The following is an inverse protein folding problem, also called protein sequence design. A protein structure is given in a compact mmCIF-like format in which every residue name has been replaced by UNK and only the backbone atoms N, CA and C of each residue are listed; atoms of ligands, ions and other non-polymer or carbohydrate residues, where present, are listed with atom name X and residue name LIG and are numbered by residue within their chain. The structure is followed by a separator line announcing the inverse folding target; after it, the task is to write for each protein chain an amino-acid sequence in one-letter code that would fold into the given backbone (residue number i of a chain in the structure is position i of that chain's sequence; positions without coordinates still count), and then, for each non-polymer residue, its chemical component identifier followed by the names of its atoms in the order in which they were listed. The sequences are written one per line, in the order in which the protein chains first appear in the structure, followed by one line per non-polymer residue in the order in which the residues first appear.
data_IF_990233604364
#
_entry.id   IF_990233604364
#
_cell.length_a   1.000
_cell.length_b   1.000
_cell.length_c   1.000
_cell.angle_alpha   90.00
_cell.angle_beta   90.00
_cell.angle_gamma   90.00
#
_symmetry.space_group_name_H-M   'P 1'
#
loop_
_entity.id
_entity.type
_entity.pdbx_description
1 polymer ?
#
# COMPACT_ATOMS: atom_id res chain seq x y z
N UNK A 1 -5.33 23.86 29.41
CA UNK A 1 -5.32 23.24 28.14
C UNK A 1 -4.58 22.10 28.31
N UNK A 2 -5.37 20.99 27.86
CA UNK A 2 -4.37 19.50 27.80
C UNK A 2 -3.39 19.56 26.80
N UNK A 3 -2.17 19.43 27.10
CA UNK A 3 -1.16 19.15 25.74
C UNK A 3 -1.70 17.56 24.82
N UNK A 4 -1.82 18.58 23.57
CA UNK A 4 -2.16 17.09 22.63
C UNK A 4 -0.58 16.68 21.91
N UNK A 5 -0.67 15.31 21.51
CA UNK A 5 0.42 15.11 20.42
C UNK A 5 0.02 15.54 19.35
N UNK A 6 0.60 15.98 18.58
CA UNK A 6 0.55 16.80 16.81
C UNK A 6 0.53 15.86 15.97
N UNK A 7 -0.31 15.19 15.27
CA UNK A 7 -0.28 13.67 14.75
C UNK A 7 0.55 13.44 13.31
N UNK A 8 1.46 14.58 12.83
CA UNK A 8 2.03 15.19 11.67
C UNK A 8 3.69 14.92 12.24
N UNK A 9 3.59 15.67 13.33
CA UNK A 9 5.19 15.84 13.67
C UNK A 9 5.20 15.37 15.09
N UNK A 10 4.24 14.61 15.96
CA UNK A 10 4.53 14.25 17.12
C UNK A 10 5.15 14.97 18.36
N UNK A 11 4.99 16.17 18.25
CA UNK A 11 5.50 17.38 19.44
C UNK A 11 4.08 17.26 19.95
N UNK A 12 4.49 17.41 21.02
CA UNK A 12 3.46 18.36 22.29
C UNK A 12 3.04 19.52 21.64
N UNK A 13 1.93 19.81 21.47
CA UNK A 13 1.07 21.32 21.48
C UNK A 13 0.07 21.29 22.06
N UNK A 14 -0.45 22.63 22.48
CA UNK A 14 -1.96 23.09 22.69
C UNK A 14 -2.01 23.84 21.77
N UNK A 15 -4.32 23.94 21.90
CA UNK A 15 -4.29 25.00 20.98
C UNK A 15 -5.08 24.29 19.70
N UNK A 16 -5.40 24.85 18.43
CA UNK A 16 -5.99 23.96 17.47
C UNK A 16 -5.07 23.55 16.54
N UNK A 17 -3.68 24.35 16.42
CA UNK A 17 -2.71 24.02 15.48
C UNK A 17 -1.50 23.77 16.14
N UNK A 18 -0.76 22.81 15.58
CA UNK A 18 1.05 22.51 15.89
C UNK A 18 1.49 23.85 16.26
N UNK A 19 2.64 23.82 17.22
CA UNK A 19 3.14 24.99 17.13
C UNK A 19 4.58 24.53 16.62
N UNK A 20 5.09 23.57 16.24
CA UNK A 20 5.85 22.98 15.56
C UNK A 20 5.93 22.91 14.05
N UNK A 21 5.13 22.77 13.65
CA UNK A 21 4.34 22.30 11.99
C UNK A 21 3.64 22.85 11.66
N UNK A 22 2.47 23.46 12.34
CA UNK A 22 1.33 24.31 11.65
C UNK A 22 -0.17 23.03 11.60
N UNK A 23 0.38 22.13 11.93
CA UNK A 23 -0.66 21.32 11.51
C UNK A 23 -1.98 21.03 11.88
N UNK A 24 -3.14 20.85 11.85
CA UNK A 24 -4.36 20.88 13.16
C UNK A 24 -4.19 19.72 13.93
N UNK A 25 -4.92 20.14 15.40
CA UNK A 25 -4.69 19.15 16.29
C UNK A 25 -5.79 18.98 16.71
N UNK A 26 -6.80 18.45 15.48
CA UNK A 26 -8.50 18.08 15.52
C UNK A 26 -8.56 17.20 14.89
N UNK A 27 -8.87 15.67 14.95
CA UNK A 27 -9.24 14.60 13.71
C UNK A 27 -10.22 15.41 13.05
N UNK A 28 -9.86 15.08 11.52
CA UNK A 28 -10.88 15.10 9.84
C UNK A 28 -12.22 13.82 10.69
N UNK A 29 -13.11 14.72 10.24
CA UNK A 29 -14.36 13.90 10.72
C UNK A 29 -14.77 12.84 10.05
N UNK A 30 -13.63 12.29 8.80
CA UNK A 30 -13.62 11.25 8.14
C UNK A 30 -12.81 10.05 8.33
N UNK A 31 -12.16 10.23 9.65
CA UNK A 31 -11.28 9.28 10.18
C UNK A 31 -11.77 8.56 11.82
N UNK A 32 -13.07 8.58 11.17
CA UNK A 32 -13.83 7.59 12.40
C UNK A 32 -13.38 6.47 12.90
N UNK A 33 -13.08 5.88 11.78
CA UNK A 33 -13.08 4.45 12.59
C UNK A 33 -11.26 4.10 12.54
N UNK A 34 -10.41 5.22 12.50
CA UNK A 34 -9.01 5.18 12.32
C UNK A 34 -8.96 5.24 14.34
N UNK A 35 -7.62 4.71 13.90
CA UNK A 35 -6.91 4.49 15.63
C UNK A 35 -7.13 5.91 16.23
N UNK A 36 -6.47 6.68 17.18
CA UNK A 36 -6.88 7.75 18.04
C UNK A 36 -5.18 8.10 18.15
N UNK A 37 -4.56 9.86 17.52
CA UNK A 37 -3.67 9.95 17.59
C UNK A 37 -3.04 9.75 18.94
N UNK A 38 -1.87 9.55 19.22
CA UNK A 38 -1.32 9.04 20.08
C UNK A 38 -1.26 7.36 20.71
N UNK A 39 -2.20 6.97 20.33
CA UNK A 39 -2.41 5.37 20.36
C UNK A 39 -1.04 4.55 20.36
N UNK A 40 -0.75 3.30 21.24
CA UNK A 40 0.92 2.96 21.52
C UNK A 40 -0.18 1.44 20.80
N UNK A 41 1.06 1.13 19.94
CA UNK A 41 1.08 -0.40 19.06
C UNK A 41 2.43 -0.93 19.38
N UNK A 42 2.62 -2.15 19.90
CA UNK A 42 3.64 -2.65 20.18
C UNK A 42 4.76 -2.54 21.36
N UNK A 43 4.37 -1.58 22.06
CA UNK A 43 5.03 -0.60 23.37
C UNK A 43 5.62 0.29 22.29
N UNK A 44 6.12 0.56 21.17
CA UNK A 44 7.15 1.35 20.48
C UNK A 44 6.57 2.15 19.58
N UNK A 45 5.76 1.90 19.11
CA UNK A 45 5.13 2.66 17.94
C UNK A 45 3.74 3.90 18.41
N UNK A 46 4.15 5.14 18.52
CA UNK A 46 2.92 6.21 18.95
C UNK A 46 2.26 6.51 17.23
N UNK A 47 0.54 5.84 17.27
CA UNK A 47 0.32 6.79 16.59
C UNK A 47 -0.09 7.88 16.32
N UNK A 48 0.01 8.23 14.72
CA UNK A 48 -0.05 9.91 14.28
C UNK A 48 -1.17 9.90 13.25
N UNK A 49 -1.23 10.63 12.27
CA UNK A 49 -2.01 11.01 11.23
C UNK A 49 -2.23 9.47 10.43
N UNK A 50 -3.67 9.40 9.95
CA UNK A 50 -3.58 8.78 8.70
C UNK A 50 -3.21 9.16 7.68
N UNK A 51 -2.59 8.08 7.04
CA UNK A 51 -1.61 8.60 5.47
C UNK A 51 -2.58 8.15 4.25
N UNK A 52 -2.90 6.85 4.41
CA UNK A 52 -3.96 6.42 3.74
C UNK A 52 -5.11 5.32 4.31
N UNK A 53 -5.84 5.00 3.05
CA UNK A 53 -7.03 4.36 3.10
C UNK A 53 -7.11 3.12 2.05
N UNK A 54 -7.37 1.82 2.21
CA UNK A 54 -7.50 1.06 1.13
C UNK A 54 -9.03 -0.01 1.45
N UNK A 55 -9.47 -0.92 0.80
CA UNK A 55 -10.42 -1.93 1.03
C UNK A 55 -9.71 -2.86 1.99
N UNK A 56 -8.71 -3.18 2.13
CA UNK A 56 -8.25 -3.70 3.36
C UNK A 56 -7.66 -3.42 4.24
N UNK A 57 -7.23 -1.92 4.42
CA UNK A 57 -6.16 -1.41 5.79
C UNK A 57 -6.10 -0.07 5.91
N UNK A 58 -6.04 0.59 6.81
CA UNK A 58 -5.39 1.73 7.31
C UNK A 58 -3.73 1.93 7.30
N UNK A 59 -3.66 3.05 6.63
CA UNK A 59 -2.05 3.37 7.33
C UNK A 59 -1.86 4.72 7.90
N UNK A 60 -0.67 4.26 8.34
CA UNK A 60 -0.95 5.06 9.67
C UNK A 60 0.84 6.16 9.70
N UNK A 61 0.54 7.50 9.93
CA UNK A 61 2.02 7.86 10.29
C UNK A 61 2.38 7.51 11.57
N UNK A 62 3.73 6.79 12.35
CA UNK A 62 3.60 6.65 13.29
C UNK A 62 5.40 7.34 13.81
N UNK A 63 5.46 7.40 14.94
CA UNK A 63 6.84 7.44 15.51
C UNK A 63 7.21 6.15 16.50
N UNK A 64 8.12 5.29 16.14
CA UNK A 64 9.00 4.97 16.06
C UNK A 64 10.29 5.18 17.83
N UNK A 65 9.95 4.99 18.52
CA UNK A 65 10.82 5.26 19.62
C UNK A 65 12.08 4.95 20.14
N UNK A 66 11.86 3.54 19.83
CA UNK A 66 12.86 2.53 19.49
C UNK A 66 14.17 3.24 18.80
N UNK A 67 13.77 3.15 17.47
CA UNK A 67 14.31 4.20 16.30
C UNK A 67 14.60 5.58 16.43
N UNK A 68 13.93 6.16 17.28
CA UNK A 68 14.09 7.39 17.09
C UNK A 68 13.40 8.31 15.68
N UNK A 69 12.47 7.79 15.18
CA UNK A 69 12.62 8.34 13.64
C UNK A 69 10.68 8.02 13.56
N UNK A 70 10.65 8.49 11.95
CA UNK A 70 8.77 8.44 11.46
C UNK A 70 8.86 6.71 10.68
N UNK A 71 8.04 6.22 10.87
CA UNK A 71 7.61 4.94 10.25
C UNK A 71 6.37 4.82 10.14
N UNK A 72 5.76 4.05 8.76
CA UNK A 72 4.26 3.61 9.09
C UNK A 72 4.13 2.42 9.25
N UNK A 73 2.75 2.18 9.60
CA UNK A 73 2.05 0.94 9.98
C UNK A 73 0.70 0.69 9.58
N UNK A 74 0.72 -0.48 8.97
CA UNK A 74 -0.53 -0.73 7.97
C UNK A 74 -1.60 -1.93 9.42
N UNK A 75 -2.81 -0.55 9.43
CA UNK A 75 -3.63 -1.96 9.80
C UNK A 75 -4.34 -3.11 8.87
N UNK A 76 -4.42 -4.37 9.55
CA UNK A 76 -5.48 -4.56 8.62
C UNK A 76 -7.26 -4.16 9.36
N UNK A 77 -8.10 -3.99 8.47
CA UNK A 77 -8.88 -3.09 8.95
C UNK A 77 -10.13 -3.29 7.10
N UNK A 78 -10.51 -4.61 7.08
CA UNK A 78 -11.33 -4.64 5.53
C UNK A 78 -12.81 -3.87 5.79
N UNK A 79 -12.99 -2.87 5.51
CA UNK A 79 -13.66 -2.19 5.36
C UNK A 79 -15.43 -2.62 5.48
N UNK A 80 -15.46 -4.24 4.46
CA UNK A 80 -16.95 -4.56 4.43
C UNK A 80 -17.27 -5.94 5.37
N UNK A 81 -16.12 -6.32 6.31
CA UNK A 81 -16.22 -7.40 7.38
C UNK A 81 -15.76 -6.99 8.52
N UNK A 82 -14.80 -5.60 8.79
CA UNK A 82 -14.81 -5.05 10.33
C UNK A 82 -15.18 -3.86 10.58
N UNK A 83 -15.43 -3.45 11.85
CA UNK A 83 -15.74 -1.98 12.50
C UNK A 83 -14.72 -2.47 13.68
N UNK A 84 -14.72 -1.24 13.98
CA UNK A 84 -13.84 -0.54 15.68
C UNK A 84 -14.88 -0.91 16.28
N UNK A 85 -14.40 -1.28 17.58
CA UNK A 85 -14.85 -1.11 18.47
C UNK A 85 -15.54 -0.30 19.55
N UNK A 86 -16.36 -0.13 20.42
CA UNK A 86 -16.84 1.06 20.76
C UNK A 86 -15.86 1.79 21.80
N UNK A 87 -15.00 1.04 21.82
CA UNK A 87 -13.40 1.64 22.82
C UNK A 87 -12.50 2.52 21.82
N UNK A 88 -12.86 2.49 20.55
CA UNK A 88 -11.95 3.29 19.59
C UNK A 88 -10.96 2.39 18.99
N UNK A 89 -10.49 1.54 19.76
CA UNK A 89 -8.80 1.25 19.78
C UNK A 89 -9.49 -0.44 18.63
N UNK A 90 -10.16 -1.78 19.68
CA UNK A 90 -9.99 -2.61 18.97
C UNK A 90 -11.01 -2.88 17.71
N UNK A 91 -10.25 -4.08 16.98
CA UNK A 91 -11.16 -4.32 15.44
C UNK A 91 -12.38 -5.46 15.55
N UNK A 92 -12.75 -5.69 15.53
CA UNK A 92 -13.65 -6.80 15.43
C UNK A 92 -14.63 -7.29 13.90
N UNK A 93 -15.01 -8.22 14.02
CA UNK A 93 -15.81 -8.36 12.49
C UNK A 93 -17.11 -8.14 12.61
N UNK A 94 -17.74 -7.25 11.56
CA UNK A 94 -18.85 -6.64 11.42
C UNK A 94 -20.01 -8.13 12.24
N UNK A 95 -19.77 -8.90 11.60
CA UNK A 95 -20.85 -9.83 12.04
C UNK A 95 -20.71 -10.87 12.33
N UNK A 96 -21.28 -11.98 13.21
CA UNK A 96 -20.43 -13.42 12.90
C UNK A 96 -20.80 -14.20 11.86
N UNK A 97 -21.24 -13.90 11.29
CA UNK A 97 -21.65 -14.44 9.35
C UNK A 97 -19.16 -13.74 9.02
N UNK A 98 -19.42 -12.95 9.53
CA UNK A 98 -17.71 -12.36 8.68
C UNK A 98 -16.73 -13.08 9.63
N UNK A 99 -16.71 -13.37 10.51
CA UNK A 99 -15.68 -13.72 11.34
C UNK A 99 -14.60 -14.85 10.84
N UNK A 100 -15.42 -15.78 9.97
CA UNK A 100 -14.72 -17.17 9.27
C UNK A 100 -13.51 -15.82 7.93
N UNK A 101 -14.33 -14.83 7.28
CA UNK A 101 -14.17 -14.07 6.16
C UNK A 101 -12.87 -13.59 6.86
N UNK A 102 -12.76 -12.71 8.00
CA UNK A 102 -12.07 -11.59 8.33
C UNK A 102 -11.12 -12.61 9.28
N UNK A 103 -11.32 -13.69 9.54
CA UNK A 103 -9.94 -13.95 10.17
C UNK A 103 -8.71 -15.22 9.03
N UNK A 104 -9.52 -15.82 7.93
CA UNK A 104 -8.86 -16.27 7.15
C UNK A 104 -7.82 -14.90 5.82
N UNK A 105 -8.65 -13.72 5.78
CA UNK A 105 -8.30 -12.36 5.84
C UNK A 105 -6.84 -12.26 6.58
N UNK A 106 -6.86 -12.22 7.85
CA UNK A 106 -6.04 -11.63 8.90
C UNK A 106 -4.91 -12.40 8.70
N UNK A 107 -4.95 -14.18 8.71
CA UNK A 107 -4.00 -14.83 8.42
C UNK A 107 -2.87 -14.27 7.31
N UNK A 108 -3.62 -14.14 6.00
CA UNK A 108 -3.41 -13.72 4.66
C UNK A 108 -2.52 -12.81 4.73
N UNK A 109 -2.78 -11.39 5.28
CA UNK A 109 -2.42 -9.81 5.50
C UNK A 109 -1.05 -10.13 6.24
N UNK A 110 -0.96 -10.76 7.34
CA UNK A 110 0.26 -11.52 7.75
C UNK A 110 1.25 -12.27 7.14
N UNK A 111 0.94 -13.38 6.53
CA UNK A 111 1.78 -14.39 5.43
C UNK A 111 1.99 -13.38 4.61
N UNK A 112 1.49 -12.63 3.98
CA UNK A 112 1.77 -11.39 3.11
C UNK A 112 3.45 -10.33 3.21
N UNK A 113 2.79 -9.82 4.51
CA UNK A 113 3.99 -9.17 5.47
C UNK A 113 5.10 -9.64 5.72
N UNK A 114 5.07 -11.06 6.08
CA UNK A 114 6.36 -11.79 6.56
C UNK A 114 7.09 -12.18 5.09
N UNK A 115 6.56 -12.68 4.54
CA UNK A 115 6.82 -12.53 3.05
C UNK A 115 7.52 -12.11 2.02
N UNK A 116 7.08 -10.80 2.30
CA UNK A 116 7.98 -9.14 2.12
C UNK A 116 9.04 -8.80 2.91
N UNK A 117 9.38 -9.18 4.23
CA UNK A 117 9.84 -8.70 5.17
C UNK A 117 11.62 -9.03 4.62
N UNK A 118 11.42 -10.31 3.66
CA UNK A 118 12.28 -11.04 3.34
C UNK A 118 13.84 -10.40 2.51
N UNK A 119 12.84 -9.25 2.13
CA UNK A 119 13.65 -8.50 0.84
C UNK A 119 13.35 -7.16 1.58
N UNK A 120 13.43 -6.72 2.80
CA UNK A 120 13.24 -5.38 3.41
C UNK A 120 15.26 -5.04 3.26
N UNK A 121 16.23 -5.49 3.17
CA UNK A 121 17.42 -4.66 2.83
C UNK A 121 17.42 -4.36 1.36
N UNK A 122 16.63 -4.07 0.43
CA UNK A 122 16.49 -3.85 -0.78
C UNK A 122 16.28 -2.40 -0.75
N UNK A 123 16.81 -1.13 -1.40
CA UNK A 123 16.62 -0.14 -1.37
C UNK A 123 15.67 0.50 -2.38
N UNK A 124 15.09 -0.59 -3.07
CA UNK A 124 13.98 -0.57 -4.21
C UNK A 124 12.90 -0.69 -3.78
N UNK A 125 12.61 -1.86 -2.75
CA UNK A 125 11.34 -2.43 -2.12
C UNK A 125 10.94 -1.70 -0.78
N UNK A 126 9.83 -1.22 -0.36
CA UNK A 126 9.27 -1.08 0.77
C UNK A 126 9.56 -1.86 2.02
N UNK A 127 10.98 -1.63 2.65
CA UNK A 127 11.06 -2.17 3.62
C UNK A 127 10.04 -2.27 4.89
N UNK A 128 9.69 -3.49 5.47
CA UNK A 128 8.73 -3.78 6.71
C UNK A 128 9.39 -4.54 7.97
N UNK A 129 9.47 -3.57 8.90
CA UNK A 129 10.47 -3.96 9.78
C UNK A 129 10.00 -5.02 11.22
N UNK A 130 8.86 -4.80 11.10
CA UNK A 130 7.82 -5.42 12.18
C UNK A 130 6.46 -6.25 11.95
N UNK A 131 6.00 -7.40 12.50
CA UNK A 131 4.71 -7.67 11.66
C UNK A 131 3.99 -8.43 13.48
N UNK A 132 2.73 -7.85 13.95
CA UNK A 132 2.50 -7.93 15.25
C UNK A 132 1.03 -8.33 14.93
N UNK A 133 0.32 -8.82 15.97
CA UNK A 133 -1.06 -8.76 16.72
C UNK A 133 -1.69 -8.11 17.54
N UNK A 134 -2.60 -7.11 17.63
CA UNK A 134 -2.81 -6.67 18.90
C UNK A 134 -4.26 -5.98 18.68
N UNK A 135 -4.87 -5.38 19.07
CA UNK A 135 -6.10 -4.48 19.21
C UNK A 135 -7.26 -5.46 18.48
N UNK A 136 -7.01 -7.23 18.60
CA UNK A 136 -8.01 -7.88 17.67
C UNK A 136 -7.65 -8.02 15.67
N UNK A 137 -6.97 -7.43 15.76
CA UNK A 137 -6.17 -6.95 14.01
C UNK A 137 -4.71 -7.58 14.29
N UNK A 138 -3.67 -7.24 12.84
CA UNK A 138 -2.96 -7.50 12.64
C UNK A 138 -2.15 -6.06 11.89
N UNK A 139 -1.30 -5.89 12.13
CA UNK A 139 -0.15 -4.79 11.93
C UNK A 139 1.17 -5.17 11.66
N UNK A 140 1.54 -4.53 10.46
CA UNK A 140 2.78 -4.12 10.14
C UNK A 140 3.91 -2.92 10.15
N UNK A 141 4.79 -2.56 10.34
CA UNK A 141 5.36 -1.25 10.32
C UNK A 141 6.46 -1.42 9.03
N UNK A 142 6.48 -0.46 8.60
CA UNK A 142 7.37 -0.01 7.19
C UNK A 142 7.86 0.88 7.37
N UNK A 143 8.75 1.23 6.12
CA UNK A 143 9.32 2.78 6.06
C UNK A 143 8.18 3.63 5.59
N UNK A 144 8.28 4.91 6.30
CA UNK A 144 7.75 5.68 5.82
C UNK A 144 8.43 6.47 4.58
N UNK A 145 7.46 6.47 3.40
CA UNK A 145 7.93 7.27 2.29
C UNK A 145 7.72 8.50 2.04
N UNK A 146 8.55 9.61 1.73
CA UNK A 146 8.12 10.78 1.59
C UNK A 146 8.09 10.92 0.02
N UNK A 147 7.23 11.05 -0.55
CA UNK A 147 6.76 11.27 -2.01
C UNK A 147 5.44 11.31 -2.12
N UNK A 148 4.95 10.83 -3.95
CA UNK A 148 3.68 10.83 -3.97
C UNK A 148 3.35 9.64 -4.89
N UNK A 149 2.46 8.82 -5.19
CA UNK A 149 2.56 8.02 -6.34
C UNK A 149 2.46 8.37 -7.68
N UNK A 150 3.05 7.62 -9.19
CA UNK A 150 2.91 8.19 -10.13
C UNK A 150 1.55 8.58 -10.69
N UNK A 151 0.52 8.14 -9.82
CA UNK A 151 -0.71 8.55 -10.36
C UNK A 151 -0.89 10.05 -10.08
N UNK A 152 -0.88 10.08 -8.69
CA UNK A 152 -0.73 12.00 -8.18
C UNK A 152 0.68 12.79 -8.36
N UNK A 153 1.57 12.25 -8.82
CA UNK A 153 2.46 12.74 -10.08
C UNK A 153 1.91 13.43 -10.89
N UNK A 154 1.38 12.41 -11.75
CA UNK A 154 0.66 12.91 -12.83
C UNK A 154 -0.59 13.69 -13.03
N UNK A 155 -1.35 13.60 -11.93
CA UNK A 155 -2.97 14.38 -11.53
C UNK A 155 -2.14 15.70 -11.41
N UNK A 156 -1.11 15.90 -10.67
CA UNK A 156 -0.41 17.37 -10.28
C UNK A 156 0.10 18.00 -11.38
N UNK A 157 1.16 17.24 -12.18
CA UNK A 157 2.14 17.34 -13.03
C UNK A 157 1.85 17.47 -14.74
N UNK A 158 1.26 16.64 -14.80
CA UNK A 158 0.93 16.17 -16.07
C UNK A 158 1.54 14.76 -16.34
N UNK A 159 1.71 14.32 -17.79
CA UNK A 159 2.56 13.15 -18.13
C UNK A 159 4.11 13.25 -18.07
N UNK A 160 4.43 12.34 -17.32
CA UNK A 160 5.66 12.02 -17.31
C UNK A 160 6.87 12.26 -18.66
N UNK A 161 7.78 12.61 -18.65
CA UNK A 161 8.98 12.62 -20.04
C UNK A 161 9.39 10.93 -20.66
N UNK A 162 9.86 10.31 -21.63
CA UNK A 162 10.17 9.53 -21.55
C UNK A 162 11.73 9.02 -20.85
N UNK A 163 12.71 9.70 -20.64
CA UNK A 163 13.56 9.91 -19.60
C UNK A 163 13.08 9.30 -18.41
N UNK A 164 11.68 10.20 -17.59
CA UNK A 164 11.28 9.69 -16.55
C UNK A 164 10.95 8.42 -16.31
N UNK A 165 9.95 8.26 -17.94
CA UNK A 165 9.46 6.43 -17.57
C UNK A 165 10.62 5.56 -18.06
N UNK A 166 11.45 5.68 -18.48
CA UNK A 166 12.57 4.61 -18.83
C UNK A 166 13.79 4.99 -17.40
N UNK A 167 14.01 5.69 -16.50
CA UNK A 167 14.31 5.58 -14.76
C UNK A 167 13.21 5.26 -13.98
N UNK A 168 11.96 5.34 -14.65
CA UNK A 168 11.12 4.48 -13.43
C UNK A 168 10.74 3.27 -13.75
N UNK A 169 11.15 2.79 -15.02
CA UNK A 169 11.22 1.20 -15.36
C UNK A 169 12.52 0.74 -15.33
N UNK A 170 13.48 1.52 -15.35
CA UNK A 170 14.78 0.93 -14.42
C UNK A 170 14.80 0.02 -13.09
N UNK A 171 14.09 0.95 -12.39
CA UNK A 171 14.34 1.09 -11.12
C UNK A 171 13.13 -0.17 -10.39
N UNK A 172 11.47 -0.01 -10.90
CA UNK A 172 11.02 -1.05 -10.68
C UNK A 172 11.56 -2.44 -11.15
N UNK A 173 12.26 -2.29 -12.65
CA UNK A 173 12.57 -3.74 -13.01
C UNK A 173 13.95 -4.18 -12.08
N UNK A 174 14.18 -3.49 -11.04
CA UNK A 174 15.40 -4.08 -10.31
C UNK A 174 14.82 -4.36 -8.90
N UNK A 175 13.60 -3.94 -8.68
CA UNK A 175 12.86 -4.57 -7.55
C UNK A 175 12.01 -5.39 -8.08
N UNK A 176 11.70 -6.04 -9.52
CA UNK A 176 11.15 -7.26 -10.12
C UNK A 176 12.15 -8.34 -10.09
N UNK A 177 13.28 -7.78 -10.06
CA UNK A 177 14.35 -8.80 -10.49
C UNK A 177 14.51 -9.55 -8.92
N UNK A 178 14.61 -8.81 -7.82
CA UNK A 178 14.73 -8.88 -6.40
C UNK A 178 13.26 -9.65 -5.87
N UNK A 179 12.36 -9.61 -6.01
CA UNK A 179 10.98 -10.34 -5.12
C UNK A 179 10.82 -11.53 -6.60
N UNK A 180 11.30 -11.76 -7.76
CA UNK A 180 11.01 -12.75 -8.71
C UNK A 180 12.28 -13.62 -8.75
N UNK A 181 13.48 -13.37 -8.25
CA UNK A 181 14.39 -14.19 -7.87
C UNK A 181 14.28 -14.96 -6.66
N UNK A 182 13.58 -14.36 -5.98
CA UNK A 182 13.05 -15.09 -4.28
C UNK A 182 12.01 -15.86 -4.13
N UNK A 183 10.93 -15.92 -5.73
CA UNK A 183 9.72 -16.83 -6.02
C UNK A 183 8.63 -16.46 -5.73
N UNK A 184 8.81 -14.52 -5.80
CA UNK A 184 7.66 -13.78 -5.63
C UNK A 184 7.06 -13.08 -6.35
N UNK A 185 5.67 -12.90 -6.85
CA UNK A 185 5.21 -12.07 -7.68
C UNK A 185 4.30 -11.14 -6.94
N UNK A 186 4.52 -10.15 -7.79
CA UNK A 186 3.87 -8.51 -6.94
C UNK A 186 2.22 -8.57 -7.01
N UNK A 187 1.65 -8.59 -8.24
CA UNK A 187 0.22 -8.99 -8.57
C UNK A 187 -0.50 -7.69 -8.34
N UNK A 188 0.01 -6.68 -8.22
CA UNK A 188 -0.89 -5.54 -8.07
C UNK A 188 0.05 -4.32 -8.26
N UNK A 189 1.05 -4.24 -9.37
CA UNK A 189 1.59 -2.67 -10.32
C UNK A 189 0.44 -2.26 -10.49
N UNK A 190 0.31 -0.65 -10.00
CA UNK A 190 -0.44 -0.20 -11.15
C UNK A 190 0.35 1.29 -10.61
N UNK A 191 -0.27 2.37 -11.66
CA UNK A 191 0.42 4.24 -10.82
C UNK A 191 0.43 4.18 -9.75
N UNK A 192 -0.33 3.91 -8.54
CA UNK A 192 -0.97 4.08 -7.03
C UNK A 192 0.05 3.29 -6.57
N UNK A 193 0.88 2.43 -6.92
CA UNK A 193 1.57 1.80 -6.07
C UNK A 193 3.33 1.97 -6.59
N UNK A 194 3.68 2.85 -7.50
CA UNK A 194 4.54 3.07 -7.56
C UNK A 194 5.15 4.68 -7.14
N UNK A 195 6.15 4.58 -6.18
CA UNK A 195 6.08 5.64 -5.01
C UNK A 195 7.75 6.65 -6.04
N UNK A 196 7.43 7.79 -6.24
CA UNK A 196 7.91 8.73 -6.49
C UNK A 196 8.69 9.45 -5.58
N UNK A 197 9.84 9.03 -4.85
CA UNK A 197 10.56 9.64 -3.50
C UNK A 197 11.01 11.19 -3.53
N UNK A 198 10.86 12.04 -2.17
CA UNK A 198 11.35 13.89 -2.44
C UNK A 198 12.98 13.68 -2.72
N UNK A 199 13.41 12.54 -2.71
CA UNK A 199 15.02 12.22 -2.84
C UNK A 199 15.17 12.11 -4.14
N UNK A 200 14.08 11.64 -4.91
CA UNK A 200 14.59 11.00 -6.76
C UNK A 200 14.42 9.87 -6.77
N UNK A 201 14.42 8.72 -5.36
CA UNK A 201 14.41 7.30 -5.78
C UNK A 201 12.98 6.91 -6.09
N UNK A 202 12.71 6.02 -6.91
CA UNK A 202 11.71 4.73 -6.94
C UNK A 202 11.56 3.90 -6.26
N UNK A 203 10.34 3.63 -5.64
CA UNK A 203 10.01 2.39 -4.76
C UNK A 203 8.48 2.08 -5.25
N UNK A 204 8.95 0.46 -4.77
CA UNK A 204 7.55 -0.20 -5.42
C UNK A 204 6.63 -0.48 -3.83
N UNK A 205 5.66 -0.24 -3.95
CA UNK A 205 4.64 -0.29 -2.57
C UNK A 205 3.48 -1.24 -2.90
N UNK A 206 2.94 -1.57 -1.53
CA UNK A 206 1.76 -2.35 -1.57
C UNK A 206 1.79 -3.94 -2.22
N UNK A 207 2.34 -4.72 -1.25
CA UNK A 207 2.22 -6.32 -1.31
C UNK A 207 1.29 -6.78 -1.03
N UNK A 208 0.21 -6.29 -1.10
CA UNK A 208 -1.18 -6.80 -0.42
C UNK A 208 -1.56 -7.55 -1.69
N UNK A 209 -1.19 -8.26 -2.89
CA UNK A 209 -1.21 -9.29 -3.81
C UNK A 209 -0.26 -9.69 -3.89
N UNK A 210 0.80 -10.03 -3.04
CA UNK A 210 2.18 -10.45 -3.43
C UNK A 210 2.22 -12.46 -2.99
N UNK A 211 2.50 -12.88 -3.83
CA UNK A 211 2.51 -14.25 -3.45
C UNK A 211 3.21 -14.97 -4.12
N UNK A 212 3.62 -16.51 -3.20
CA UNK A 212 4.88 -17.13 -4.00
C UNK A 212 4.40 -18.13 -5.72
N UNK A 213 5.26 -17.58 -6.62
CA UNK A 213 5.34 -18.67 -7.45
C UNK A 213 4.50 -19.77 -7.32
N UNK A 214 4.68 -20.71 -6.49
CA UNK A 214 4.27 -21.95 -6.58
C UNK A 214 2.81 -22.43 -5.96
N UNK A 215 2.44 -21.36 -5.76
CA UNK A 215 0.65 -21.14 -5.06
C UNK A 215 -0.35 -20.93 -6.12
N UNK A 216 -0.08 -22.39 -6.49
CA UNK A 216 -1.68 -22.16 -7.37
C UNK A 216 -2.43 -22.49 -6.53
N UNK A 217 -3.20 -21.37 -6.34
CA UNK A 217 -4.26 -20.75 -5.04
C UNK A 217 -5.35 -20.25 -6.39
N UNK A 218 -6.50 -21.37 -5.99
CA UNK A 218 -8.27 -20.95 -6.76
C UNK A 218 -8.85 -20.26 -6.25
N UNK A 219 -8.02 -19.04 -5.13
CA UNK A 219 -8.95 -17.92 -4.75
C UNK A 219 -8.79 -16.57 -5.66
N UNK A 220 -9.90 -16.45 -6.31
CA UNK A 220 -10.12 -14.76 -7.41
C UNK A 220 -10.43 -13.77 -6.30
N UNK A 221 -9.64 -13.51 -4.88
CA UNK A 221 -10.20 -12.90 -4.29
C UNK A 221 -9.03 -11.17 -4.12
N UNK A 222 -8.71 -10.92 -4.96
CA UNK A 222 -7.90 -10.02 -5.32
C UNK A 222 -8.35 -8.73 -6.13
N UNK A 223 -9.03 -7.32 -5.88
CA UNK A 223 -9.48 -6.58 -6.38
C UNK A 223 -8.65 -6.40 -7.87
N UNK A 224 -8.74 -6.67 -9.08
CA UNK A 224 -7.80 -6.52 -10.04
C UNK A 224 -8.30 -5.07 -10.55
N UNK A 225 -7.03 -4.70 -10.51
CA UNK A 225 -6.94 -3.15 -11.36
C UNK A 225 -7.53 -3.33 -12.63
N UNK A 226 -8.48 -2.89 -13.31
CA UNK A 226 -8.85 -3.17 -14.77
C UNK A 226 -7.95 -2.10 -15.31
N UNK A 227 -7.87 -3.27 -16.96
CA UNK A 227 -6.77 -1.72 -17.38
C UNK A 227 -5.08 -2.37 -17.05
N UNK A 228 -4.84 -2.91 -15.60
CA UNK A 228 -3.32 -2.94 -15.43
C UNK A 228 -3.51 -3.74 -15.08
N UNK A 229 -4.17 -5.45 -14.75
CA UNK A 229 -3.70 -6.53 -14.40
C UNK A 229 -4.02 -7.21 -16.00
N UNK A 230 -3.03 -8.46 -16.32
CA UNK A 230 -3.20 -8.93 -17.02
C UNK A 230 -3.78 -10.03 -17.07
N UNK A 231 -4.67 -10.29 -18.32
CA UNK A 231 -5.73 -11.76 -18.32
C UNK A 231 -5.56 -12.84 -17.98
N UNK A 232 -4.12 -13.59 -17.86
CA UNK A 232 -3.77 -14.85 -16.77
C UNK A 232 -4.56 -14.03 -15.40
N UNK A 233 -4.75 -12.83 -14.92
CA UNK A 233 -5.22 -12.62 -13.39
C UNK A 233 -6.64 -12.67 -13.35
N UNK A 234 -7.34 -12.74 -14.64
CA UNK A 234 -9.06 -12.66 -14.58
C UNK A 234 -9.04 -14.05 -14.83
N UNK A 235 -8.54 -15.32 -14.52
CA UNK A 235 -9.18 -16.69 -15.16
C UNK A 235 -8.67 -17.00 -13.08
N UNK A 236 -9.38 -18.09 -13.36
CA UNK A 236 -8.95 -18.95 -11.68
C UNK A 236 -7.76 -19.88 -12.26
N UNK A 237 -7.32 -20.46 -13.09
CA UNK A 237 -5.98 -21.14 -12.95
C UNK A 237 -5.08 -20.62 -14.31
N UNK A 238 -5.02 -19.30 -13.97
CA UNK A 238 -4.21 -18.59 -15.34
C UNK A 238 -2.65 -19.09 -15.07
N UNK A 239 -1.73 -19.09 -15.91
CA UNK A 239 -0.20 -19.52 -16.21
C UNK A 239 -0.14 -17.35 -15.58
N UNK A 240 0.35 -17.39 -14.23
CA UNK A 240 1.11 -16.46 -13.93
C UNK A 240 2.89 -16.65 -13.76
N UNK A 241 3.32 -15.55 -13.97
CA UNK A 241 4.87 -15.44 -13.89
C UNK A 241 4.95 -14.07 -13.71
N UNK A 242 6.83 -13.99 -14.01
CA UNK A 242 6.94 -12.51 -14.15
C UNK A 242 6.73 -11.85 -15.06
N UNK A 243 6.06 -12.02 -16.70
CA UNK A 243 5.58 -11.50 -16.98
C UNK A 243 4.15 -11.26 -17.14
N UNK A 244 3.29 -11.20 -15.44
CA UNK A 244 2.31 -10.59 -15.29
C UNK A 244 2.46 -9.45 -14.81
N UNK A 245 3.93 -9.64 -13.77
CA UNK A 245 4.25 -7.67 -13.16
C UNK A 245 4.77 -6.83 -14.66
N UNK A 246 5.59 -7.66 -14.89
CA UNK A 246 5.78 -6.75 -16.58
C UNK A 246 5.12 -6.09 -16.94
N UNK A 247 3.84 -6.67 -17.30
CA UNK A 247 2.53 -6.43 -18.32
C UNK A 247 2.31 -5.23 -17.54
N UNK A 248 2.15 -5.30 -16.22
CA UNK A 248 1.32 -4.14 -15.75
C UNK A 248 1.92 -2.99 -14.99
N UNK A 249 3.61 -3.22 -14.87
CA UNK A 249 4.51 -2.05 -14.98
C UNK A 249 4.51 -1.57 -16.78
N UNK A 250 4.16 -2.49 -17.72
CA UNK A 250 4.48 -1.82 -19.08
C UNK A 250 3.00 -0.45 -19.36
N UNK A 251 1.73 -1.45 -18.48
CA UNK A 251 0.53 -0.22 -18.27
C UNK A 251 0.65 1.02 -18.10
N UNK A 252 1.56 0.79 -16.50
CA UNK A 252 1.70 2.12 -15.19
C UNK A 252 2.49 3.07 -16.18
N UNK A 253 3.39 2.82 -17.04
CA UNK A 253 4.38 3.90 -17.72
C UNK A 253 3.15 3.91 -19.30
N UNK A 254 2.28 3.67 -19.43
CA UNK A 254 1.62 3.75 -20.87
C UNK A 254 0.86 4.89 -19.77
N UNK A 255 0.39 4.36 -19.19
CA UNK A 255 -0.78 5.45 -18.61
C UNK A 255 -0.01 6.88 -17.93
N UNK A 256 1.11 6.71 -17.41
CA UNK A 256 2.25 7.52 -16.99
C UNK A 256 2.35 8.62 -18.30
N UNK A 257 2.96 8.04 -19.40
CA UNK A 257 3.19 8.61 -20.35
C UNK A 257 2.03 9.55 -21.18
N UNK A 258 0.79 8.91 -20.91
CA UNK A 258 -0.33 9.29 -22.02
C UNK A 258 -1.62 10.21 -21.18
N UNK A 259 -1.88 10.01 -19.71
CA UNK A 259 -2.82 10.28 -19.40
C UNK A 259 -3.80 9.51 -19.48
N UNK A 260 -3.70 8.39 -20.15
CA UNK A 260 -4.89 7.59 -20.61
C UNK A 260 -4.98 6.08 -20.13
N UNK A 261 -5.83 5.70 -19.23
CA UNK A 261 -6.23 4.58 -18.60
C UNK A 261 -6.16 3.28 -19.06
N UNK A 262 -5.51 2.42 -19.56
CA UNK A 262 -5.48 1.35 -19.99
C UNK A 262 -6.65 0.65 -20.44
N UNK A 263 -7.52 0.43 -21.36
CA UNK A 263 -8.59 -0.40 -21.76
C UNK A 263 -8.32 -2.05 -20.63
N UNK A 264 -9.52 -2.65 -20.20
CA UNK A 264 -9.36 -4.23 -19.69
C UNK A 264 -9.09 -5.39 -20.43
N UNK A 265 -7.80 -5.62 -20.32
CA UNK A 265 -7.60 -7.17 -21.27
C UNK A 265 -9.24 -7.93 -21.62
N UNK A 266 -9.75 -7.50 -21.09
CA UNK A 266 -11.17 -8.52 -21.86
C UNK A 266 -11.61 -7.45 -23.09
N UNK A 267 -11.61 -6.12 -22.75
CA UNK A 267 -11.80 -5.52 -23.94
C UNK A 267 -11.01 -5.73 -24.98
N UNK A 268 -9.76 -5.71 -24.87
CA UNK A 268 -8.52 -5.76 -26.12
C UNK A 268 -8.50 -7.05 -26.74
N UNK A 269 -9.53 -8.12 -26.37
CA UNK A 269 -9.32 -9.64 -26.54
C UNK A 269 -10.16 -9.49 -28.20
N UNK A 270 -11.24 -8.55 -28.76
CA UNK A 270 -11.84 -8.08 -29.14
C UNK A 270 -11.88 -6.81 -30.17
N UNK A 271 -10.80 -5.95 -29.67
CA UNK A 271 -10.13 -4.61 -30.44
C UNK A 271 -9.09 -3.91 -29.64
N UNK A 272 -8.05 -3.96 -29.85
CA UNK A 272 -6.65 -3.48 -29.37
C UNK A 272 -6.52 -2.41 -30.10
N UNK A 273 -7.38 -1.47 -29.02
CA UNK A 273 -6.55 0.22 -29.39
C UNK A 273 -5.30 0.59 -28.69
N UNK A 274 -4.71 0.48 -28.14
CA UNK A 274 -3.57 0.76 -28.45
C UNK A 274 -2.36 0.87 -28.92
N UNK A 275 -2.28 2.24 -29.38
CA UNK A 275 -1.50 2.68 -30.38
C UNK A 275 0.03 2.88 -29.59
N UNK A 276 0.88 2.54 -30.23
CA UNK A 276 2.34 2.77 -30.07
C UNK A 276 2.55 4.58 -30.18
N UNK A 277 3.43 5.14 -29.21
CA UNK A 277 3.29 6.52 -29.35
C UNK A 277 4.79 6.71 -30.69
N UNK A 278 4.68 6.95 -31.33
CA UNK A 278 5.74 7.71 -32.37
C UNK A 278 6.69 7.92 -32.51
#
# INVERSE_FOLDING_TARGET
MAKKICGNCFAGSTGKFCHNCGSPLSRSTAEYDALPIGTKLNGKYTVGRVLGRGGFGIIYLVYDEESDRTAAVKEYYPERTAIRAHNNIDVEPMTSLNAEEFSAGLEKFTQEAELISRFSESSEILGIHDVFCQNGTAYYAMDYIKGVSLKDYTAQCGAITENQAVYIADRILSALRIIHGGGVLHRDISPDNIMLCANGAVRLIDFGAARAISENSDSLSVILKAGFAPLEQYRRRGNQGGWTDIYSLAMSLFFGLTLKEPEGPLSRLDNDDIVPNE
#
